data_IF_216458370371
#
_entry.id   IF_216458370371
#
_cell.length_a   1.000
_cell.length_b   1.000
_cell.length_c   1.000
_cell.angle_alpha   90.00
_cell.angle_beta   90.00
_cell.angle_gamma   90.00
#
_symmetry.space_group_name_H-M   'P 1'
#
loop_
_entity.id
_entity.type
_entity.pdbx_description
1 polymer ?
#
# COMPACT_ATOMS: atom_id res chain seq x y z
N UNK A 1 17.97 -12.69 16.33
CA UNK A 1 17.58 -12.37 14.91
C UNK A 1 16.95 -10.71 15.06
N UNK A 2 16.96 -10.10 13.84
CA UNK A 2 15.98 -9.31 13.78
C UNK A 2 14.61 -8.85 14.10
N UNK A 3 14.01 -8.29 14.36
CA UNK A 3 12.63 -8.13 14.43
C UNK A 3 11.98 -6.89 13.89
N UNK A 4 10.98 -7.50 12.81
CA UNK A 4 10.89 -6.25 11.98
C UNK A 4 8.92 -5.81 12.13
N UNK A 5 8.69 -4.51 12.09
CA UNK A 5 7.20 -4.00 12.46
C UNK A 5 6.78 -3.85 10.64
N UNK A 6 5.78 -4.78 10.75
CA UNK A 6 4.99 -4.47 9.42
C UNK A 6 3.97 -3.43 10.10
N UNK A 7 3.45 -2.43 9.06
CA UNK A 7 2.38 -1.50 8.87
C UNK A 7 1.81 -1.23 7.52
N UNK A 8 0.67 -1.76 7.68
CA UNK A 8 -0.28 -1.75 6.15
C UNK A 8 -0.94 0.04 6.27
N UNK A 9 -0.33 0.52 5.21
CA UNK A 9 -1.18 2.10 4.89
C UNK A 9 -1.70 2.52 4.11
N UNK A 10 -2.81 3.09 4.00
CA UNK A 10 -3.82 3.55 2.93
C UNK A 10 -2.66 4.12 2.10
N UNK A 11 -2.53 3.59 0.34
CA UNK A 11 -2.09 4.29 -0.46
C UNK A 11 -2.68 3.77 -1.76
N UNK A 12 -1.94 4.83 -2.65
CA UNK A 12 -2.27 4.70 -4.02
C UNK A 12 -0.91 5.23 -4.86
N UNK A 13 -1.22 4.86 -5.92
CA UNK A 13 -0.15 4.91 -7.08
C UNK A 13 -0.89 5.65 -8.43
N UNK A 14 -0.62 7.18 -8.02
CA UNK A 14 -0.79 8.16 -9.50
C UNK A 14 -0.40 8.53 -10.84
N UNK A 15 -0.53 8.23 -11.50
CA UNK A 15 0.02 8.45 -12.86
C UNK A 15 -0.24 9.96 -13.32
N UNK A 16 0.86 10.68 -13.19
CA UNK A 16 0.91 12.36 -13.34
C UNK A 16 2.02 12.48 -14.70
N UNK A 17 1.72 12.99 -15.66
CA UNK A 17 2.76 13.59 -17.17
C UNK A 17 3.98 12.71 -17.02
N UNK A 18 3.88 11.58 -17.34
CA UNK A 18 4.93 10.39 -17.44
C UNK A 18 6.06 9.98 -16.18
N UNK A 19 5.23 10.31 -15.04
CA UNK A 19 5.20 10.13 -14.07
C UNK A 19 4.85 9.06 -13.43
N UNK A 20 4.61 8.25 -11.93
CA UNK A 20 3.98 7.50 -11.04
C UNK A 20 4.51 7.97 -9.50
N UNK A 21 3.60 8.62 -8.61
CA UNK A 21 3.92 8.80 -7.59
C UNK A 21 3.06 8.00 -6.88
N UNK A 22 3.62 7.61 -5.88
CA UNK A 22 2.81 6.77 -4.53
C UNK A 22 2.71 7.75 -3.51
N UNK A 23 1.15 7.56 -3.45
CA UNK A 23 0.34 8.58 -2.19
C UNK A 23 0.13 7.62 -1.20
N UNK A 24 0.13 8.10 -0.23
CA UNK A 24 0.11 7.35 1.10
C UNK A 24 -0.68 8.17 2.33
N UNK A 25 -1.42 7.66 3.27
CA UNK A 25 -2.23 8.25 4.51
C UNK A 25 -1.49 7.97 5.60
N UNK A 26 0.22 8.27 6.37
CA UNK A 26 1.07 7.80 7.19
C UNK A 26 -0.12 7.61 8.27
N UNK A 27 -0.85 8.63 8.73
CA UNK A 27 -1.32 8.39 9.99
C UNK A 27 -2.67 7.51 10.18
N UNK A 28 -3.16 6.82 9.11
CA UNK A 28 -4.15 6.04 8.95
C UNK A 28 -3.56 4.60 8.90
N UNK A 29 -3.86 3.77 9.78
CA UNK A 29 -3.32 2.10 9.61
C UNK A 29 -4.55 1.34 9.54
N UNK A 30 -4.75 -0.02 7.95
CA UNK A 30 -4.98 -0.73 8.37
C UNK A 30 -4.82 -2.10 9.11
N UNK A 31 -5.96 -1.87 10.24
CA UNK A 31 -5.49 -2.78 11.23
C UNK A 31 -4.16 -2.93 12.45
N UNK A 32 -3.94 -4.02 12.45
CA UNK A 32 -3.04 -4.29 13.80
C UNK A 32 -2.16 -4.16 12.63
N UNK A 33 -0.60 -3.38 13.62
CA UNK A 33 0.78 -3.82 13.00
C UNK A 33 1.23 -5.51 13.60
N UNK A 34 1.91 -5.82 12.29
CA UNK A 34 2.68 -7.50 11.98
C UNK A 34 4.11 -7.39 12.62
N UNK A 35 4.08 -7.63 13.25
CA UNK A 35 5.88 -8.29 13.99
C UNK A 35 6.11 -9.64 12.90
N UNK A 36 7.57 -9.54 13.29
CA UNK A 36 8.11 -10.93 12.31
C UNK A 36 9.71 -10.55 12.50
N UNK A 37 9.77 -12.20 12.92
CA UNK A 37 11.20 -12.16 13.04
C UNK A 37 12.35 -12.60 12.00
N UNK A 38 13.21 -12.12 11.18
CA UNK A 38 14.13 -12.40 9.79
C UNK A 38 15.23 -12.26 10.04
N UNK A 39 15.79 -13.34 9.16
CA UNK A 39 17.43 -12.96 9.13
C UNK A 39 17.84 -12.36 7.44
N UNK A 40 16.87 -13.05 6.78
CA UNK A 40 17.22 -12.71 5.16
C UNK A 40 16.09 -11.89 4.36
N UNK A 41 16.48 -11.78 3.07
CA UNK A 41 15.28 -10.61 2.52
C UNK A 41 14.38 -11.69 2.38
N UNK A 42 14.81 -13.18 1.91
CA UNK A 42 13.55 -13.67 1.32
C UNK A 42 12.84 -13.88 2.53
N UNK A 43 13.27 -14.24 3.85
CA UNK A 43 12.08 -14.39 5.05
C UNK A 43 11.15 -12.84 5.13
N UNK A 44 11.65 -12.06 4.96
CA UNK A 44 11.33 -10.52 4.99
C UNK A 44 9.87 -10.21 4.04
N UNK A 45 10.64 -11.26 2.81
CA UNK A 45 9.41 -11.00 1.70
C UNK A 45 8.35 -11.77 1.64
N UNK A 46 8.70 -13.08 2.45
CA UNK A 46 7.49 -13.80 2.78
C UNK A 46 6.40 -13.40 3.46
N UNK A 47 6.96 -12.78 4.44
CA UNK A 47 6.62 -12.21 6.08
C UNK A 47 5.32 -10.71 5.54
N UNK A 48 5.86 -10.20 4.34
CA UNK A 48 5.15 -9.58 3.85
C UNK A 48 4.11 -9.50 3.33
N UNK A 49 4.56 -10.86 2.47
CA UNK A 49 3.75 -11.11 1.36
C UNK A 49 2.15 -11.50 2.69
N UNK A 50 2.52 -12.59 3.77
CA UNK A 50 1.48 -13.59 4.62
C UNK A 50 0.54 -11.87 4.88
N UNK A 51 1.52 -11.38 5.60
CA UNK A 51 0.82 -9.79 6.44
C UNK A 51 -0.19 -9.10 5.45
N UNK A 52 -0.10 -8.83 4.01
CA UNK A 52 -0.65 -8.25 3.31
C UNK A 52 -1.85 -9.23 2.52
N UNK A 53 -1.52 -10.85 2.47
CA UNK A 53 -2.76 -11.22 2.62
C UNK A 53 -3.93 -11.25 3.42
N UNK A 54 -3.32 -11.01 4.59
CA UNK A 54 -4.28 -10.98 5.37
C UNK A 54 -4.96 -9.79 5.68
N UNK A 55 -4.17 -8.60 5.59
CA UNK A 55 -4.83 -7.40 5.73
C UNK A 55 -6.07 -7.04 4.77
N UNK A 56 -5.63 -7.43 3.12
CA UNK A 56 -6.83 -7.93 2.28
C UNK A 56 -8.09 -8.37 2.40
N UNK A 57 -7.58 -9.51 2.92
CA UNK A 57 -8.49 -10.29 3.29
C UNK A 57 -9.75 -9.50 4.13
N UNK A 58 -9.10 -9.40 5.52
CA UNK A 58 -10.14 -8.38 6.92
C UNK A 58 -10.43 -7.07 5.91
N UNK A 59 -9.79 -6.56 4.70
CA UNK A 59 -10.08 -4.86 4.41
C UNK A 59 -10.01 -5.01 3.15
N UNK A 60 -11.25 -5.86 2.30
CA UNK A 60 -11.53 -6.31 0.71
C UNK A 60 -11.38 -5.10 -0.06
N UNK A 61 -11.07 -4.88 -1.11
CA UNK A 61 -10.85 -3.72 -2.06
C UNK A 61 -9.76 -2.31 -1.47
N UNK A 62 -9.51 -2.42 -0.30
CA UNK A 62 -8.83 -1.30 -0.01
C UNK A 62 -7.36 -1.39 -0.60
N UNK A 63 -6.71 -0.49 -1.05
CA UNK A 63 -5.60 -0.20 -1.70
C UNK A 63 -4.92 0.54 -0.45
N UNK A 64 -3.50 -0.21 -0.66
CA UNK A 64 -2.55 -0.02 0.90
C UNK A 64 -1.13 -0.09 0.33
N UNK A 65 0.02 0.32 1.05
CA UNK A 65 1.01 -0.07 0.70
C UNK A 65 1.93 -0.99 2.36
N UNK A 66 2.91 -1.47 2.54
CA UNK A 66 3.42 -1.95 3.74
C UNK A 66 4.67 -1.58 3.73
N UNK A 67 4.97 -0.82 4.39
CA UNK A 67 6.26 -0.20 5.61
C UNK A 67 6.45 -1.03 6.39
N UNK A 68 7.84 -1.53 6.29
CA UNK A 68 8.89 -2.48 7.12
C UNK A 68 9.79 -1.91 7.54
N UNK A 69 9.43 -1.81 9.35
CA UNK A 69 10.59 -1.18 10.31
C UNK A 69 11.15 -2.29 11.33
N UNK A 70 12.48 -1.81 11.24
CA UNK A 70 13.50 -2.58 11.80
C UNK A 70 13.28 -1.70 13.51
N UNK A 71 13.18 -3.13 14.36
CA UNK A 71 13.56 -2.76 15.93
C UNK A 71 14.92 -2.00 16.01
N UNK A 72 14.81 -0.55 16.95
CA UNK A 72 16.07 -0.01 16.92
C UNK A 72 16.73 -1.02 17.61
N UNK A 73 18.18 -0.49 17.35
CA UNK A 73 19.09 -1.76 17.69
C UNK A 73 19.55 -3.15 16.92
N UNK A 74 18.69 -3.27 16.33
CA UNK A 74 18.63 -4.25 15.43
C UNK A 74 19.30 -4.46 14.17
N UNK A 75 20.18 -5.22 13.45
CA UNK A 75 20.81 -4.90 12.33
C UNK A 75 20.07 -5.51 11.15
N UNK A 76 19.65 -4.51 9.98
CA UNK A 76 19.63 -4.53 8.33
C UNK A 76 20.16 -6.07 8.29
N UNK A 77 19.22 -7.00 7.45
CA UNK A 77 20.06 -7.92 6.59
C UNK A 77 20.76 -7.32 5.40
N UNK A 78 21.88 -7.85 4.87
CA UNK A 78 22.57 -7.26 3.67
C UNK A 78 21.74 -7.06 2.54
N UNK A 79 21.80 -5.74 1.85
CA UNK A 79 20.75 -5.50 0.41
C UNK A 79 19.28 -4.81 1.07
N UNK A 80 18.93 -4.70 2.23
CA UNK A 80 17.87 -4.46 2.74
C UNK A 80 17.09 -3.22 1.97
N UNK A 81 18.07 -2.30 2.46
CA UNK A 81 17.99 -0.78 1.91
C UNK A 81 17.63 -0.48 0.40
N UNK A 82 18.45 -1.58 -0.40
CA UNK A 82 18.07 -1.24 -1.53
C UNK A 82 16.73 -2.46 -2.33
N UNK A 83 16.46 -3.34 -1.36
CA UNK A 83 15.30 -4.48 -1.79
C UNK A 83 13.93 -3.59 -1.52
N UNK A 84 14.15 -2.99 -0.56
CA UNK A 84 13.08 -2.02 0.03
C UNK A 84 12.81 -0.75 -1.01
N UNK A 85 13.53 -0.14 -1.37
CA UNK A 85 13.92 0.71 -1.99
C UNK A 85 12.93 0.47 -3.53
N UNK A 86 13.43 -0.63 -4.33
CA UNK A 86 13.37 -0.95 -5.50
C UNK A 86 12.24 -2.01 -5.40
N UNK A 87 11.41 -2.08 -4.37
CA UNK A 87 10.54 -2.83 -4.01
C UNK A 87 10.00 -4.42 -4.47
N UNK A 88 11.17 -4.92 -4.23
CA UNK A 88 11.70 -6.46 -4.00
C UNK A 88 10.93 -6.90 -2.81
N UNK A 89 10.61 -6.26 -1.81
CA UNK A 89 10.15 -6.88 -0.97
C UNK A 89 8.42 -7.16 -1.39
N UNK A 90 7.61 -6.38 -1.70
CA UNK A 90 6.70 -6.81 -2.22
C UNK A 90 5.89 -5.54 -1.72
N UNK A 91 6.12 -4.64 -0.78
CA UNK A 91 5.37 -3.32 -0.34
C UNK A 91 4.30 -2.97 -1.11
N UNK A 92 4.27 -2.71 -1.94
CA UNK A 92 3.50 -1.90 -2.79
C UNK A 92 2.91 -3.18 -3.74
N UNK A 93 2.34 -4.33 -3.21
CA UNK A 93 1.70 -5.54 -4.37
C UNK A 93 -0.02 -5.23 -3.86
N UNK A 94 -0.52 -4.34 -3.06
CA UNK A 94 -1.88 -3.75 -3.14
C UNK A 94 -2.26 -2.84 -3.50
N UNK A 95 -1.15 -1.69 -4.11
CA UNK A 95 -1.22 -0.32 -4.24
C UNK A 95 -1.92 -0.21 -5.67
N UNK A 96 -3.02 0.27 -5.76
CA UNK A 96 -4.07 0.32 -6.69
C UNK A 96 -3.50 1.98 -7.63
N UNK A 97 -3.67 1.18 -9.15
CA UNK A 97 -2.50 2.64 -10.39
C UNK A 97 -4.39 3.56 -10.40
N UNK A 98 -3.60 4.59 -10.08
CA UNK A 98 -5.21 5.48 -10.71
C UNK A 98 -4.11 6.85 -11.27
N UNK A 99 -5.55 7.11 -12.28
CA UNK A 99 -4.74 7.81 -14.02
C UNK A 99 -4.99 9.63 -13.10
N UNK A 100 -5.94 10.04 -11.94
CA UNK A 100 -5.97 11.44 -11.73
C UNK A 100 -6.01 11.31 -9.64
N UNK A 101 -5.57 12.24 -9.37
CA UNK A 101 -5.84 12.95 -7.88
C UNK A 101 -6.57 12.70 -7.15
N UNK A 102 -8.09 12.79 -7.95
CA UNK A 102 -9.19 12.88 -7.12
C UNK A 102 -9.63 11.78 -6.97
N UNK A 103 -9.22 10.72 -7.43
CA UNK A 103 -9.92 9.46 -7.62
C UNK A 103 -9.10 8.43 -7.00
N UNK A 104 -7.69 9.02 -6.88
CA UNK A 104 -6.56 8.84 -5.26
C UNK A 104 -6.82 9.03 -3.92
N UNK A 105 -7.69 10.52 -4.33
CA UNK A 105 -8.48 10.64 -2.78
C UNK A 105 -9.27 9.98 -2.33
N UNK A 106 -10.36 9.88 -3.21
CA UNK A 106 -11.19 8.94 -3.00
C UNK A 106 -11.01 7.98 -2.22
N UNK A 107 -10.12 6.66 -3.10
CA UNK A 107 -9.60 5.30 -2.89
C UNK A 107 -9.03 5.41 -1.22
N UNK A 108 -8.50 6.37 -1.04
CA UNK A 108 -7.48 6.57 0.26
C UNK A 108 -8.56 7.06 1.11
N UNK A 109 -9.31 7.28 1.16
CA UNK A 109 -10.19 7.83 2.31
C UNK A 109 -11.53 7.11 2.49
N UNK A 110 -11.63 5.61 1.48
CA UNK A 110 -12.48 4.44 1.75
C UNK A 110 -14.13 4.89 1.03
N UNK A 111 -13.98 5.99 0.17
CA UNK A 111 -14.93 5.58 -1.17
C UNK A 111 -14.35 5.03 -1.67
N UNK A 112 -15.05 4.04 -2.27
CA UNK A 112 -14.27 3.27 -3.31
C UNK A 112 -14.49 3.56 -4.93
N UNK A 113 -13.54 3.19 -5.46
CA UNK A 113 -13.71 3.90 -7.07
C UNK A 113 -14.98 3.32 -7.48
N UNK A 114 -15.01 1.98 -7.03
CA UNK A 114 -16.23 1.24 -7.62
C UNK A 114 -17.48 1.47 -6.89
N UNK A 115 -18.04 2.77 -6.36
CA UNK A 115 -18.91 3.32 -6.36
C UNK A 115 -19.34 4.77 -7.09
N UNK A 116 -18.26 4.43 -8.00
CA UNK A 116 -18.38 5.55 -9.28
C UNK A 116 -19.55 4.69 -10.67
N UNK A 117 -19.09 3.40 -10.67
CA UNK A 117 -19.86 2.62 -11.46
C UNK A 117 -21.68 2.24 -11.72
N UNK A 118 -22.25 3.99 -11.06
CA UNK A 118 -23.53 4.49 -11.69
C UNK A 118 -23.92 6.28 -11.48
N UNK A 119 -23.17 6.95 -11.97
CA UNK A 119 -24.08 8.25 -12.28
C UNK A 119 -23.91 8.97 -13.36
N UNK A 120 -24.54 8.01 -14.55
CA UNK A 120 -25.72 8.93 -15.98
C UNK A 120 -26.02 9.90 -14.92
N UNK A 121 -25.76 10.92 -15.75
CA UNK A 121 -26.63 12.18 -15.71
C UNK A 121 -25.86 13.27 -16.33
N UNK A 122 -25.51 13.36 -17.74
CA UNK A 122 -25.80 14.00 -18.35
C UNK A 122 -27.02 14.88 -18.58
N UNK A 123 -28.08 15.32 -17.84
CA UNK A 123 -29.11 15.72 -18.08
C UNK A 123 -28.96 17.91 -19.34
N UNK A 124 -28.73 17.44 -20.38
CA UNK A 124 -28.01 18.71 -20.77
C UNK A 124 -29.03 18.88 -22.10
N UNK A 125 -30.05 18.72 -22.85
CA UNK A 125 -30.76 19.36 -23.82
C UNK A 125 -32.06 19.76 -23.39
N UNK A 126 -31.97 21.40 -23.73
CA UNK A 126 -33.12 22.42 -24.28
C UNK A 126 -32.28 23.23 -25.04
N UNK A 127 -32.79 22.97 -26.53
CA UNK A 127 -32.36 24.02 -27.16
C UNK A 127 -34.06 25.00 -27.54
#
# INVERSE_FOLDING_TARGET
>A
MSVFVLIATPAVRIRSDGCTILKALPMEHLGARGMTEARTLAEISTAVTLYGERTAGAHPGRSFSISVHIRRGDRKPRGFDAAYRTGALGTDRWVLMVDNDADGARILHGRSAAETGNMASCKGDVA
#
